data_IF_927124536605
#
_entry.id   IF_927124536605
#
_cell.length_a   1.000
_cell.length_b   1.000
_cell.length_c   1.000
_cell.angle_alpha   90.00
_cell.angle_beta   90.00
_cell.angle_gamma   90.00
#
_symmetry.space_group_name_H-M   'P 1'
#
loop_
_entity.id
_entity.type
_entity.pdbx_description
1 polymer ?
#
# COMPACT_ATOMS: atom_id res chain seq x y z
N UNK A 1 19.25 1.74 6.45
CA UNK A 1 19.00 0.53 7.43
C UNK A 1 17.67 0.87 7.58
N UNK A 2 16.54 -0.56 7.07
CA UNK A 2 15.36 -0.06 7.26
C UNK A 2 14.99 -0.88 8.28
N UNK A 3 14.11 0.00 8.98
CA UNK A 3 13.48 -0.85 10.57
C UNK A 3 12.11 -1.25 9.96
N UNK A 4 12.05 -2.88 9.77
CA UNK A 4 11.09 -3.70 9.51
C UNK A 4 10.31 -4.41 11.16
N UNK A 5 9.04 -4.22 11.11
CA UNK A 5 8.14 -4.79 11.82
C UNK A 5 7.74 -5.77 11.20
N UNK A 6 8.21 -6.95 12.02
CA UNK A 6 7.77 -8.32 11.46
C UNK A 6 6.59 -8.85 12.52
N UNK A 7 5.87 -9.14 12.32
CA UNK A 7 4.45 -9.69 13.33
C UNK A 7 3.43 -11.05 12.28
N UNK A 8 3.94 -11.71 13.03
CA UNK A 8 3.97 -13.63 13.01
C UNK A 8 4.07 -14.33 14.05
N UNK A 9 2.81 -14.95 14.58
CA UNK A 9 3.33 -16.04 15.51
C UNK A 9 3.99 -17.71 15.39
N UNK A 10 4.40 -17.77 14.06
CA UNK A 10 5.29 -18.93 13.86
C UNK A 10 6.43 -18.96 14.38
N UNK A 11 6.74 -18.93 15.08
CA UNK A 11 8.60 -18.75 15.94
C UNK A 11 9.70 -18.94 14.62
N UNK A 12 9.38 -19.97 13.87
CA UNK A 12 10.09 -20.89 13.30
C UNK A 12 10.62 -19.77 11.84
N UNK A 13 9.36 -19.54 11.45
CA UNK A 13 8.71 -18.80 10.00
C UNK A 13 9.51 -16.86 10.39
N UNK A 14 9.19 -16.88 11.43
CA UNK A 14 9.83 -15.53 12.45
C UNK A 14 11.18 -15.22 11.91
N UNK A 15 11.85 -16.78 12.43
CA UNK A 15 13.68 -16.87 12.37
C UNK A 15 14.11 -16.47 11.81
N UNK A 16 13.26 -17.43 10.41
CA UNK A 16 14.04 -17.71 8.87
C UNK A 16 13.95 -16.04 8.07
N UNK A 17 12.50 -15.56 8.40
CA UNK A 17 12.38 -14.51 8.00
C UNK A 17 13.11 -12.91 8.40
N UNK A 18 13.53 -13.10 9.64
CA UNK A 18 14.55 -12.11 9.94
C UNK A 18 15.91 -12.37 9.59
N UNK A 19 16.40 -13.82 10.06
CA UNK A 19 17.79 -14.01 9.66
C UNK A 19 18.19 -14.11 7.98
N UNK A 20 17.22 -14.47 7.48
CA UNK A 20 17.87 -13.77 5.99
C UNK A 20 16.85 -12.40 5.64
N UNK A 21 16.33 -11.43 6.15
CA UNK A 21 16.59 -10.01 5.85
C UNK A 21 17.75 -9.65 6.68
N UNK A 22 18.24 -10.06 7.85
CA UNK A 22 19.14 -9.04 8.50
C UNK A 22 20.71 -9.94 8.45
N UNK A 23 20.93 -10.94 7.90
CA UNK A 23 21.90 -11.64 8.11
C UNK A 23 22.52 -11.99 6.06
N UNK A 24 21.22 -12.36 5.23
CA UNK A 24 22.16 -12.75 4.07
C UNK A 24 21.46 -11.55 3.32
N UNK A 25 20.42 -11.44 3.21
CA UNK A 25 20.06 -9.87 2.50
C UNK A 25 20.80 -8.75 2.39
N UNK A 26 20.92 -8.41 4.37
CA UNK A 26 21.66 -6.77 4.85
C UNK A 26 20.85 -5.92 4.85
N UNK A 27 21.09 -4.80 5.74
CA UNK A 27 20.30 -3.23 5.41
C UNK A 27 19.18 -3.54 6.19
N UNK A 28 18.51 -4.07 6.88
CA UNK A 28 17.34 -4.29 7.86
C UNK A 28 17.83 -4.61 9.54
N UNK A 29 16.61 -3.90 10.02
CA UNK A 29 16.54 -3.97 11.53
C UNK A 29 15.23 -4.84 11.59
N UNK A 30 15.17 -5.91 12.45
CA UNK A 30 13.88 -6.48 12.42
C UNK A 30 13.60 -6.23 13.69
N UNK A 31 12.44 -5.93 14.11
CA UNK A 31 11.37 -5.96 15.12
C UNK A 31 10.20 -6.92 14.80
N UNK A 32 10.73 -8.25 16.02
CA UNK A 32 9.88 -9.38 15.59
C UNK A 32 8.15 -9.00 16.53
N UNK A 33 7.10 -9.57 16.70
CA UNK A 33 6.21 -9.62 17.67
C UNK A 33 5.49 -10.23 17.21
N UNK A 34 4.62 -11.46 18.10
CA UNK A 34 4.28 -12.98 18.11
C UNK A 34 2.71 -12.67 18.12
N UNK A 35 2.34 -11.55 18.09
CA UNK A 35 0.76 -11.25 18.02
C UNK A 35 0.60 -9.66 17.47
N UNK A 36 -0.85 -9.24 17.53
CA UNK A 36 -0.80 -7.71 16.74
C UNK A 36 -1.28 -7.41 18.07
N UNK A 37 -1.30 -7.48 19.33
CA UNK A 37 -1.10 -6.54 20.31
C UNK A 37 0.40 -6.40 20.80
N UNK A 38 1.16 -7.48 20.25
CA UNK A 38 2.73 -6.96 20.61
C UNK A 38 3.41 -5.93 19.62
N UNK A 39 2.79 -6.71 18.41
CA UNK A 39 3.00 -5.64 17.09
C UNK A 39 2.37 -4.00 17.20
N UNK A 40 1.37 -3.85 17.77
CA UNK A 40 1.00 -2.71 18.06
C UNK A 40 1.92 -1.60 19.10
N UNK A 41 2.07 -2.71 19.52
CA UNK A 41 2.87 -2.19 21.51
C UNK A 41 4.50 -1.85 20.36
N UNK A 42 5.19 -2.70 19.84
CA UNK A 42 6.48 -2.20 18.86
C UNK A 42 6.05 -1.43 17.56
N UNK A 43 4.85 -1.29 17.23
CA UNK A 43 5.02 0.15 16.36
C UNK A 43 4.69 1.28 16.77
N UNK A 44 4.44 1.75 17.93
CA UNK A 44 4.64 2.94 18.84
C UNK A 44 5.33 2.86 19.20
N UNK A 45 6.53 2.20 20.01
CA UNK A 45 7.61 2.21 20.28
C UNK A 45 9.14 2.31 19.25
N UNK A 46 9.02 1.64 18.74
CA UNK A 46 10.19 1.98 17.51
C UNK A 46 9.91 2.22 16.16
N UNK A 47 8.21 3.15 15.62
CA UNK A 47 8.13 3.59 14.33
C UNK A 47 8.56 3.08 13.67
N UNK A 48 8.43 1.81 13.17
CA UNK A 48 8.94 1.53 11.51
C UNK A 48 8.82 1.91 10.19
N UNK A 49 9.93 1.63 9.62
CA UNK A 49 9.71 2.61 8.22
C UNK A 49 8.42 1.50 7.49
N UNK A 50 8.22 0.07 7.62
CA UNK A 50 7.49 -0.40 7.40
C UNK A 50 7.21 -1.91 7.87
N UNK A 51 5.55 -2.45 7.68
CA UNK A 51 5.47 -3.58 8.88
C UNK A 51 4.91 -4.43 7.74
N UNK A 52 5.47 -5.92 8.41
CA UNK A 52 4.62 -7.41 7.61
C UNK A 52 4.04 -7.80 8.40
N UNK A 53 2.55 -7.90 8.39
CA UNK A 53 2.02 -8.87 9.41
C UNK A 53 1.37 -10.30 8.99
N UNK A 54 1.36 -11.29 9.61
CA UNK A 54 0.28 -12.21 8.93
C UNK A 54 -1.16 -11.98 9.80
N UNK A 55 -2.25 -12.59 9.09
CA UNK A 55 -3.08 -12.11 9.25
C UNK A 55 -3.88 -12.98 10.53
N UNK A 56 -3.36 -14.34 10.75
CA UNK A 56 -4.23 -15.55 11.54
C UNK A 56 -3.76 -15.51 12.42
N UNK A 57 -3.84 -14.68 13.84
CA UNK A 57 -2.67 -14.94 14.91
C UNK A 57 -3.46 -15.17 16.28
N UNK A 58 -2.78 -15.58 17.34
CA UNK A 58 -3.74 -15.35 18.58
C UNK A 58 -3.57 -13.97 19.42
N UNK A 59 -4.49 -13.91 20.19
CA UNK A 59 -4.39 -12.46 21.10
C UNK A 59 -5.34 -11.87 20.26
N UNK A 60 -4.23 -10.69 18.83
CA UNK A 60 -4.69 -10.00 18.27
C UNK A 60 -4.85 -10.40 16.82
N UNK A 61 -5.71 -10.52 15.77
CA UNK A 61 -5.11 -10.79 14.30
C UNK A 61 -4.62 -9.88 13.50
N UNK A 62 -4.15 -9.73 12.72
CA UNK A 62 -3.15 -8.60 11.67
C UNK A 62 -4.25 -7.96 11.05
N UNK A 63 -5.75 -8.04 10.98
CA UNK A 63 -7.07 -7.10 10.16
C UNK A 63 -7.28 -6.23 11.28
N UNK A 64 -6.99 -6.44 13.01
CA UNK A 64 -7.30 -5.92 13.98
C UNK A 64 -6.39 -4.85 14.24
N UNK A 65 -5.19 -5.46 14.28
CA UNK A 65 -4.12 -4.37 14.30
C UNK A 65 -3.73 -3.42 13.39
N UNK A 66 -4.22 -4.03 11.77
CA UNK A 66 -4.09 -2.82 10.77
C UNK A 66 -4.87 -1.46 10.55
N UNK A 67 -5.98 -2.20 11.52
CA UNK A 67 -7.53 -1.35 11.44
C UNK A 67 -6.82 -0.27 12.67
N UNK A 68 -6.34 -0.36 13.65
CA UNK A 68 -6.30 0.29 15.02
C UNK A 68 -4.68 1.34 14.80
N UNK A 69 -3.70 0.81 13.55
CA UNK A 69 -2.96 1.40 13.23
C UNK A 69 -3.58 2.66 12.10
N UNK A 70 -4.17 1.99 11.26
CA UNK A 70 -4.85 3.07 9.84
C UNK A 70 -5.89 3.98 10.79
N UNK A 71 -6.02 4.03 11.62
CA UNK A 71 -7.28 5.17 12.75
C UNK A 71 -5.97 6.79 12.65
N UNK A 72 -5.04 5.97 13.03
CA UNK A 72 -4.13 7.28 13.44
C UNK A 72 -2.66 7.41 12.42
N UNK A 73 -2.28 6.34 11.95
CA UNK A 73 -1.20 6.58 10.74
C UNK A 73 -1.85 5.46 9.47
N UNK A 74 -1.75 6.72 8.26
CA UNK A 74 -1.91 6.92 7.05
C UNK A 74 -0.95 6.15 6.06
N UNK A 75 0.58 6.67 6.32
CA UNK A 75 1.69 6.77 5.69
C UNK A 75 2.54 5.25 5.97
N UNK A 76 2.36 4.63 7.40
CA UNK A 76 3.88 3.52 7.08
C UNK A 76 3.26 2.09 6.44
N UNK A 77 3.88 2.16 5.23
CA UNK A 77 3.75 1.03 4.52
C UNK A 77 3.29 -0.51 5.22
N UNK A 78 2.25 -0.93 4.70
CA UNK A 78 2.00 -2.49 5.66
C UNK A 78 1.61 -3.25 4.18
N UNK A 79 2.30 -4.67 4.75
CA UNK A 79 2.16 -5.80 3.80
C UNK A 79 2.06 -6.79 4.62
N UNK A 80 0.67 -7.33 4.29
CA UNK A 80 -0.08 -9.18 4.79
C UNK A 80 0.65 -10.13 4.14
N UNK A 81 1.46 -10.51 4.79
CA UNK A 81 1.82 -12.36 4.43
C UNK A 81 0.44 -12.97 5.03
N UNK A 82 0.09 -13.98 4.26
CA UNK A 82 -0.99 -15.25 4.71
C UNK A 82 -0.81 -16.29 4.01
N UNK A 83 -1.48 -17.18 4.28
CA UNK A 83 -1.99 -18.66 3.13
C UNK A 83 -3.36 -18.17 2.88
N UNK A 84 -4.11 -17.48 3.61
CA UNK A 84 -5.65 -16.80 3.27
C UNK A 84 -5.53 -16.27 2.01
N UNK A 85 -5.57 -16.87 0.93
CA UNK A 85 -5.46 -16.28 -0.57
C UNK A 85 -6.79 -16.15 -1.19
N UNK A 86 -7.93 -16.24 -0.68
CA UNK A 86 -9.30 -16.55 -1.35
C UNK A 86 -9.59 -14.52 -1.51
N UNK A 87 -10.08 -14.37 -2.78
CA UNK A 87 -10.38 -12.62 -3.02
C UNK A 87 -11.13 -12.32 -1.96
N UNK A 88 -12.12 -12.56 -1.31
CA UNK A 88 -12.28 -12.24 -0.11
C UNK A 88 -11.60 -11.34 0.93
N UNK A 89 -10.88 -12.65 1.43
CA UNK A 89 -9.83 -11.77 2.59
C UNK A 89 -8.53 -10.79 1.95
N UNK A 90 -8.15 -10.86 0.61
CA UNK A 90 -7.42 -10.11 -0.01
C UNK A 90 -7.94 -8.45 -0.40
N UNK A 91 -9.16 -8.63 -0.46
CA UNK A 91 -9.88 -7.42 -0.75
C UNK A 91 -10.17 -6.35 0.80
N UNK A 92 -10.65 -7.32 1.64
CA UNK A 92 -10.39 -7.47 2.92
C UNK A 92 -8.95 -6.65 3.29
N UNK A 93 -8.17 -7.20 3.45
CA UNK A 93 -6.72 -6.46 3.73
C UNK A 93 -6.63 -5.08 2.94
N UNK A 94 -6.77 -4.93 1.82
CA UNK A 94 -6.55 -3.57 0.82
C UNK A 94 -7.35 -2.92 2.03
N UNK A 95 -8.86 -3.07 1.62
CA UNK A 95 -10.36 -2.18 2.06
C UNK A 95 -9.75 -1.77 3.56
N UNK A 96 -9.02 -2.33 4.45
CA UNK A 96 -8.56 -1.89 5.56
C UNK A 96 -7.39 -0.78 5.67
N UNK A 97 -6.72 -0.55 4.45
CA UNK A 97 -5.17 0.13 4.19
C UNK A 97 -3.91 -0.46 4.13
N UNK A 98 -3.92 -2.02 4.42
CA UNK A 98 -3.02 -2.93 3.37
C UNK A 98 -2.05 -1.99 2.33
N UNK A 99 -1.01 -1.99 1.85
CA UNK A 99 -0.14 -1.56 0.38
C UNK A 99 -0.09 -2.69 -0.27
N UNK A 100 0.12 -3.79 0.56
CA UNK A 100 0.41 -4.96 -0.35
C UNK A 100 -0.28 -6.45 0.72
N UNK A 101 0.03 -7.09 -0.34
CA UNK A 101 -0.50 -8.45 0.09
C UNK A 101 0.51 -10.02 -0.66
N UNK A 102 1.28 -10.75 0.26
CA UNK A 102 2.60 -11.63 -0.14
C UNK A 102 2.07 -12.92 0.38
N UNK A 103 1.66 -13.95 -0.48
CA UNK A 103 1.01 -15.37 -0.16
C UNK A 103 2.10 -16.54 0.38
N UNK A 104 1.75 -16.78 1.45
CA UNK A 104 2.85 -18.06 1.85
C UNK A 104 2.54 -19.33 1.22
N UNK A 105 3.89 -20.30 0.97
CA UNK A 105 5.04 -19.85 1.50
C UNK A 105 5.79 -18.95 0.69
N UNK A 106 6.57 -18.01 1.05
CA UNK A 106 7.38 -16.87 0.42
C UNK A 106 9.14 -17.00 1.06
N UNK A 107 9.73 -16.66 0.81
CA UNK A 107 11.49 -16.83 0.91
C UNK A 107 11.54 -15.05 0.77
N UNK A 108 12.62 -14.92 1.95
CA UNK A 108 13.02 -13.53 2.57
C UNK A 108 13.59 -12.73 1.25
N UNK A 109 14.06 -13.22 0.34
CA UNK A 109 14.10 -12.28 -1.14
C UNK A 109 12.86 -11.74 -2.09
N UNK A 110 12.38 -12.57 -1.74
CA UNK A 110 10.60 -12.07 -2.25
C UNK A 110 9.80 -11.04 -1.55
N UNK A 111 10.19 -10.94 -0.40
CA UNK A 111 9.26 -10.01 0.62
C UNK A 111 10.49 -8.97 0.31
N UNK A 112 11.80 -8.66 0.28
CA UNK A 112 12.37 -7.91 0.12
C UNK A 112 12.31 -7.18 -0.82
N UNK A 113 12.27 -7.62 -1.97
CA UNK A 113 11.67 -6.78 -3.20
C UNK A 113 10.35 -6.05 -3.28
N UNK A 114 9.18 -6.98 -2.42
CA UNK A 114 7.91 -6.23 -2.17
C UNK A 114 8.10 -5.42 -1.10
N UNK A 115 9.08 -5.00 -0.41
CA UNK A 115 9.17 -3.72 0.91
C UNK A 115 10.33 -2.78 -0.25
N UNK A 116 11.04 -3.24 -1.24
CA UNK A 116 11.88 -2.08 -1.68
C UNK A 116 10.86 -1.21 -2.83
N UNK A 117 9.89 -1.84 -3.27
CA UNK A 117 8.61 -1.42 -4.55
C UNK A 117 8.08 -0.78 -3.49
N UNK A 118 7.98 -0.54 -2.15
CA UNK A 118 6.41 0.03 -1.24
C UNK A 118 7.63 1.42 -0.79
N UNK A 119 8.74 0.83 -0.21
CA UNK A 119 9.45 1.71 0.43
C UNK A 119 9.80 3.02 -0.76
N UNK A 120 10.39 2.41 -2.01
CA UNK A 120 10.50 3.52 -3.48
C UNK A 120 9.20 4.42 -3.11
N UNK A 121 7.85 3.63 -3.78
CA UNK A 121 7.08 4.17 -3.49
C UNK A 121 6.25 5.79 -2.47
N UNK A 122 6.57 5.35 -1.42
CA UNK A 122 6.40 6.13 0.11
C UNK A 122 7.50 7.54 0.03
N UNK A 123 9.02 6.81 -0.79
CA UNK A 123 10.03 8.06 -0.44
C UNK A 123 9.86 8.65 -1.96
N UNK A 124 9.12 8.87 -2.54
CA UNK A 124 8.97 9.65 -4.07
C UNK A 124 10.08 10.05 -4.18
N UNK A 125 10.91 10.02 -5.12
CA UNK A 125 11.87 10.75 -5.45
C UNK A 125 11.48 12.00 -5.55
N UNK A 126 12.31 12.21 -4.05
CA UNK A 126 12.18 13.93 -3.84
C UNK A 126 13.05 14.98 -4.70
N UNK A 127 12.35 14.93 -5.93
CA UNK A 127 13.21 16.34 -7.12
C UNK A 127 12.48 17.31 -5.87
N UNK A 128 13.60 17.94 -5.26
CA UNK A 128 13.94 18.74 -4.93
C UNK A 128 12.84 20.20 -5.75
N UNK A 129 12.36 20.89 -4.55
CA UNK A 129 11.63 22.27 -5.08
C UNK A 129 10.33 22.30 -6.40
N UNK A 130 9.30 21.38 -6.34
CA UNK A 130 8.19 21.73 -6.68
C UNK A 130 7.08 20.67 -6.00
N UNK A 131 6.18 20.68 -5.35
CA UNK A 131 4.86 20.17 -4.86
C UNK A 131 4.11 20.32 -6.30
N UNK A 132 4.39 18.88 -6.77
CA UNK A 132 3.41 18.19 -7.55
C UNK A 132 1.96 17.96 -7.38
N UNK A 133 1.41 19.36 -7.83
CA UNK A 133 -0.11 19.25 -7.42
C UNK A 133 -0.85 19.54 -9.07
N UNK A 134 -1.92 17.97 -8.88
CA UNK A 134 -2.40 17.81 -9.61
C UNK A 134 -3.77 18.43 -9.35
N UNK A 135 -4.56 19.39 -10.37
CA UNK A 135 -6.20 19.83 -10.27
C UNK A 135 -6.78 18.92 -10.89
N UNK A 136 -7.98 18.10 -10.54
CA UNK A 136 -8.86 16.82 -11.07
C UNK A 136 -10.19 17.27 -10.73
N UNK A 137 -10.52 17.68 -11.60
CA UNK A 137 -11.93 18.46 -11.89
C UNK A 137 -11.91 19.68 -11.57
N UNK A 138 -13.06 20.17 -11.13
CA UNK A 138 -13.14 21.52 -10.49
C UNK A 138 -13.63 21.39 -8.81
N UNK A 139 -13.12 20.31 -8.48
CA UNK A 139 -13.17 20.64 -6.60
C UNK A 139 -11.95 19.96 -6.06
N UNK A 140 -11.16 19.09 -6.59
CA UNK A 140 -10.56 18.75 -6.18
C UNK A 140 -8.34 19.00 -6.44
N UNK A 141 -7.60 19.20 -5.56
CA UNK A 141 -6.30 18.92 -6.06
C UNK A 141 -5.89 18.05 -4.66
N UNK A 142 -5.00 17.20 -5.58
CA UNK A 142 -4.14 15.80 -5.34
C UNK A 142 -2.58 16.99 -5.08
N UNK A 143 -2.43 16.79 -3.44
CA UNK A 143 -0.61 17.19 -3.54
C UNK A 143 -0.25 15.77 -3.14
N UNK A 144 0.54 15.29 -4.49
CA UNK A 144 1.30 14.32 -4.94
C UNK A 144 2.28 13.85 -4.17
N UNK A 145 3.05 15.24 -3.99
CA UNK A 145 4.06 15.08 -2.71
C UNK A 145 4.10 14.43 -1.12
N UNK A 146 3.02 15.01 -1.13
CA UNK A 146 2.46 14.55 0.43
C UNK A 146 1.78 13.39 0.62
N UNK A 147 1.13 12.98 -0.29
CA UNK A 147 -0.35 11.65 -0.46
C UNK A 147 -1.38 12.66 0.12
N UNK A 148 -1.73 14.06 -0.04
CA UNK A 148 -2.50 14.63 0.32
C UNK A 148 -3.90 15.00 -0.97
N UNK A 149 -4.94 14.04 -0.94
CA UNK A 149 -5.96 14.81 -1.74
C UNK A 149 -7.07 16.34 -1.09
N UNK A 150 -6.82 17.46 -1.56
CA UNK A 150 -7.42 18.21 -1.08
C UNK A 150 -8.74 19.19 -1.90
N UNK A 151 -9.90 19.01 -0.91
CA UNK A 151 -11.51 19.25 -1.38
C UNK A 151 -11.72 21.36 -1.68
N UNK A 152 -12.33 21.34 -2.73
CA UNK A 152 -12.51 23.01 -2.04
C UNK A 152 -13.01 23.54 -1.34
N UNK A 153 -14.03 22.76 -0.61
CA UNK A 153 -14.39 23.36 0.81
C UNK A 153 -13.20 23.01 2.03
N UNK A 154 -12.30 22.73 1.74
CA UNK A 154 -10.85 22.71 2.92
C UNK A 154 -11.36 21.53 3.44
N UNK A 155 -11.93 20.39 3.32
CA UNK A 155 -11.40 18.58 3.79
C UNK A 155 -10.49 18.45 2.87
N UNK A 156 -9.57 17.84 3.82
CA UNK A 156 -8.27 17.07 3.27
C UNK A 156 -8.00 15.75 3.61
N UNK A 157 -7.72 14.83 2.90
CA UNK A 157 -7.97 13.34 3.03
C UNK A 157 -6.57 13.10 2.23
N UNK A 158 -5.85 12.29 3.50
CA UNK A 158 -4.73 11.76 3.62
C UNK A 158 -4.83 10.10 2.96
N UNK A 159 -4.00 9.80 2.00
CA UNK A 159 -4.07 8.83 0.87
C UNK A 159 -3.20 8.11 1.60
N UNK A 160 -2.89 6.77 0.84
CA UNK A 160 -2.12 5.82 1.29
C UNK A 160 -0.67 6.29 -0.18
N UNK A 161 0.12 6.16 -0.20
CA UNK A 161 1.70 5.98 -1.05
C UNK A 161 1.34 5.49 -2.37
N UNK A 162 0.68 4.49 -2.46
CA UNK A 162 -0.10 4.16 -3.57
C UNK A 162 -1.36 4.28 -4.48
N UNK A 163 -1.90 4.71 -3.16
CA UNK A 163 -3.37 5.75 -3.62
C UNK A 163 -3.01 6.76 -4.24
N UNK A 164 -2.31 7.45 -3.48
CA UNK A 164 -1.55 8.67 -4.25
C UNK A 164 -0.81 8.53 -5.62
N UNK A 165 -0.20 7.51 -5.76
CA UNK A 165 0.59 7.50 -6.96
C UNK A 165 0.06 7.01 -7.82
N UNK A 166 -1.10 6.10 -8.22
CA UNK A 166 -1.82 5.40 -8.88
C UNK A 166 -3.02 7.03 -9.40
N UNK A 167 -3.40 7.81 -8.55
CA UNK A 167 -3.90 8.72 -8.81
C UNK A 167 -3.18 9.98 -9.92
N UNK A 168 -1.98 9.96 -8.87
CA UNK A 168 -1.09 10.88 -9.96
C UNK A 168 -1.13 10.66 -11.23
N UNK A 169 -0.45 8.83 -11.67
CA UNK A 169 -0.53 8.56 -12.67
C UNK A 169 -1.42 8.86 -13.76
N UNK A 170 -2.56 8.65 -13.63
CA UNK A 170 -3.79 9.11 -13.85
C UNK A 170 -3.84 10.64 -14.45
N UNK A 171 -3.57 11.33 -13.65
CA UNK A 171 -3.55 12.88 -13.70
C UNK A 171 -2.37 13.36 -15.02
N UNK A 172 -1.23 12.15 -14.59
CA UNK A 172 -0.20 12.89 -15.70
C UNK A 172 -0.82 12.14 -17.46
N UNK A 173 -1.34 11.42 -17.02
CA UNK A 173 -2.30 10.77 -18.19
C UNK A 173 -3.76 10.78 -18.82
N UNK A 174 -4.27 12.35 -18.51
CA UNK A 174 -5.24 12.72 -18.37
C UNK A 174 -6.33 12.24 -19.73
N UNK A 175 -6.99 12.12 -19.77
CA UNK A 175 -7.87 11.75 -21.41
C UNK A 175 -7.60 10.59 -21.69
N UNK A 176 -6.22 10.08 -21.78
CA UNK A 176 -5.50 8.94 -22.11
C UNK A 176 -5.94 7.58 -21.04
N UNK A 177 -5.71 6.62 -22.41
CA UNK A 177 -6.07 5.01 -21.56
C UNK A 177 -4.68 4.90 -20.95
N UNK A 178 -4.12 4.74 -19.45
CA UNK A 178 -3.23 4.13 -18.96
C UNK A 178 -3.70 2.46 -19.25
N UNK A 179 -2.70 1.90 -20.01
CA UNK A 179 -2.67 0.70 -19.70
C UNK A 179 -2.89 -0.17 -18.27
N UNK A 180 -3.39 -1.27 -18.32
CA UNK A 180 -3.55 -1.92 -16.74
C UNK A 180 -2.60 -2.66 -16.58
N UNK A 181 -1.70 -2.81 -17.54
CA UNK A 181 0.03 -3.71 -17.25
C UNK A 181 1.45 -2.86 -16.69
N UNK A 182 1.10 -1.70 -17.40
CA UNK A 182 1.84 -0.49 -17.03
C UNK A 182 1.43 -0.02 -15.66
N UNK A 183 -0.16 0.26 -15.40
CA UNK A 183 -0.29 -0.03 -13.95
C UNK A 183 0.69 -0.98 -12.61
N UNK A 184 0.15 -1.98 -13.01
CA UNK A 184 0.57 -3.42 -12.36
C UNK A 184 2.17 -3.30 -12.24
N UNK A 185 2.95 -3.52 -12.90
CA UNK A 185 4.27 -3.42 -13.40
C UNK A 185 4.51 -2.29 -12.16
N UNK A 186 4.31 -0.84 -12.67
CA UNK A 186 4.61 0.48 -11.71
C UNK A 186 4.29 0.05 -10.28
N UNK A 187 3.38 -0.48 -9.47
CA UNK A 187 3.09 -0.17 -8.22
C UNK A 187 3.02 -1.52 -7.58
N UNK A 188 3.38 -2.65 -8.56
CA UNK A 188 3.43 -4.20 -7.84
C UNK A 188 4.32 -4.98 -8.17
N UNK A 189 4.83 -4.50 -9.18
CA UNK A 189 6.85 -5.31 -9.81
C UNK A 189 6.15 -6.51 -9.81
N UNK A 190 5.17 -7.06 -10.22
CA UNK A 190 5.39 -8.99 -10.51
C UNK A 190 4.98 -8.94 -11.78
N UNK A 191 5.18 -9.85 -12.18
CA UNK A 191 4.57 -9.92 -13.61
C UNK A 191 3.58 -11.24 -13.05
N UNK A 192 3.54 -11.97 -12.31
CA UNK A 192 2.46 -13.25 -11.87
C UNK A 192 2.52 -12.83 -10.32
N UNK A 193 1.61 -11.68 -9.93
CA UNK A 193 0.95 -11.09 -8.65
C UNK A 193 -0.63 -12.03 -8.89
N UNK A 194 -0.66 -12.60 -8.62
CA UNK A 194 -2.02 -13.01 -8.69
C UNK A 194 -2.99 -12.26 -8.11
N UNK A 195 -2.83 -11.78 -6.86
CA UNK A 195 -3.31 -10.73 -6.04
C UNK A 195 -3.17 -9.06 -6.67
N UNK A 196 -2.54 -9.07 -7.70
CA UNK A 196 -2.41 -7.46 -8.16
C UNK A 196 -3.59 -7.35 -9.15
N UNK A 197 -3.99 -7.69 -9.68
CA UNK A 197 -4.92 -7.79 -10.52
C UNK A 197 -6.08 -7.10 -9.81
N UNK A 198 -6.68 -7.96 -9.11
CA UNK A 198 -7.67 -7.34 -8.07
C UNK A 198 -7.23 -6.62 -6.83
N UNK A 199 -6.57 -6.57 -6.36
CA UNK A 199 -5.56 -5.11 -5.87
C UNK A 199 -6.29 -3.98 -6.68
N UNK A 200 -5.87 -3.67 -8.00
CA UNK A 200 -6.32 -2.12 -8.49
C UNK A 200 -7.40 -2.31 -8.88
N UNK A 201 -8.02 -3.33 -8.59
CA UNK A 201 -9.62 -2.80 -8.65
C UNK A 201 -9.81 -2.14 -7.57
N UNK A 202 -9.81 -2.37 -6.37
CA UNK A 202 -10.20 -1.95 -5.01
C UNK A 202 -9.43 -1.04 -4.56
N UNK A 203 -8.64 -0.47 -5.17
CA UNK A 203 -8.03 1.32 -5.37
C UNK A 203 -8.42 1.86 -6.51
N UNK A 204 -8.93 1.37 -7.67
CA UNK A 204 -9.82 2.27 -8.07
C UNK A 204 -11.21 2.52 -7.58
N UNK A 205 -11.94 1.64 -6.61
CA UNK A 205 -12.77 1.29 -6.79
C UNK A 205 -12.77 2.79 -5.11
N UNK A 206 -11.54 2.82 -4.45
CA UNK A 206 -11.61 3.31 -3.17
C UNK A 206 -11.26 4.66 -4.02
N UNK A 207 -10.80 4.99 -5.14
CA UNK A 207 -10.39 6.21 -5.82
C UNK A 207 -11.73 6.91 -6.69
N UNK A 208 -12.64 6.33 -6.68
CA UNK A 208 -14.08 6.78 -7.05
C UNK A 208 -14.74 7.33 -6.25
N UNK A 209 -14.15 6.50 -4.75
CA UNK A 209 -15.14 6.96 -3.84
C UNK A 209 -14.80 8.33 -3.10
N UNK A 210 -13.59 8.42 -3.18
CA UNK A 210 -13.09 9.72 -2.82
C UNK A 210 -12.99 10.73 -3.62
N UNK A 211 -13.37 11.09 -5.13
CA UNK A 211 -13.88 12.24 -5.80
C UNK A 211 -14.99 11.96 -6.20
N UNK A 212 -16.04 10.99 -5.76
CA UNK A 212 -17.30 10.65 -5.92
C UNK A 212 -18.63 12.17 -5.89
N UNK A 213 -17.80 13.18 -5.00
CA UNK A 213 -18.41 14.44 -5.07
C UNK A 213 -18.62 15.10 -6.22
N UNK A 214 -17.28 15.59 -7.52
CA UNK A 214 -17.51 16.08 -8.16
C UNK A 214 -17.62 15.43 -9.59
N UNK A 215 -18.97 16.04 -9.81
CA UNK A 215 -19.40 15.27 -11.18
C UNK A 215 -18.71 15.59 -13.02
N UNK A 216 -18.10 16.26 -12.26
CA UNK A 216 -16.73 16.70 -13.87
C UNK A 216 -15.79 15.91 -13.75
N UNK A 217 -15.83 15.05 -12.98
CA UNK A 217 -14.38 14.09 -13.10
C UNK A 217 -14.92 12.60 -12.77
N UNK A 218 -14.45 12.00 -13.47
CA UNK A 218 -14.80 10.18 -13.15
C UNK A 218 -13.34 9.41 -13.77
N UNK A 219 -13.16 8.22 -12.99
CA UNK A 219 -12.44 7.33 -13.07
C UNK A 219 -12.91 5.90 -14.11
N UNK A 220 -12.97 5.82 -15.45
CA UNK A 220 -13.55 5.22 -16.20
C UNK A 220 -12.77 3.80 -16.37
N UNK A 221 -13.45 3.02 -16.71
CA UNK A 221 -12.51 1.46 -17.25
C UNK A 221 -12.65 1.09 -18.16
N UNK A 222 -11.70 0.95 -19.45
CA UNK A 222 -11.89 0.71 -20.69
C UNK A 222 -11.24 -0.51 -20.51
N UNK A 223 -12.49 -1.93 -20.45
CA UNK A 223 -12.60 -3.03 -20.77
C UNK A 223 -11.45 -3.78 -21.39
N UNK A 224 -10.50 -4.13 -20.53
CA UNK A 224 -9.68 -5.36 -21.24
C UNK A 224 -8.53 -4.44 -21.92
N UNK A 225 -8.38 -3.15 -21.58
CA UNK A 225 -6.79 -2.21 -21.87
C UNK A 225 -6.26 -1.31 -20.54
N UNK A 226 -7.18 -0.88 -19.52
CA UNK A 226 -6.90 -0.28 -18.62
C UNK A 226 -7.94 1.19 -18.32
N UNK A 227 -7.26 2.02 -17.60
CA UNK A 227 -8.27 2.87 -16.44
C UNK A 227 -7.80 4.70 -17.34
N UNK A 228 -9.11 4.84 -17.54
CA UNK A 228 -8.79 6.39 -18.00
C UNK A 228 -9.29 7.72 -16.58
N UNK A 229 -8.80 8.92 -16.35
CA UNK A 229 -9.53 10.08 -15.95
C UNK A 229 -9.30 11.07 -16.99
N UNK A 230 -11.25 11.48 -16.95
CA UNK A 230 -12.48 12.02 -17.88
C UNK A 230 -12.32 12.99 -17.10
N UNK A 231 -11.93 14.62 -17.32
CA UNK A 231 -12.72 15.43 -17.15
C UNK A 231 -13.70 15.86 -17.96
#
# INVERSE_FOLDING_TARGET
MIKLLLVEDDASLRYIVQGGLEDMIGGYEVIAAANGEEGLKQWKEQHPDVIVSDIEMPVMNGYEMVKRIREVDKETPIIFSSGLVSPKNVLKGYELGANNYIKKPFIPEELDAHIHALLKLSKGEKSKDESECYKIGKEYVLDATHAILKHSSGENKTLTAREAGLLQMLCENRGDVVRREAILDKFWNTEDDYFASRSLDVFVTKLRKLIAEDSSVSIKTVKGVGLMLEE
#
